data_IF_227016537116
#
_entry.id   IF_227016537116
#
_cell.length_a   1.000
_cell.length_b   1.000
_cell.length_c   1.000
_cell.angle_alpha   90.00
_cell.angle_beta   90.00
_cell.angle_gamma   90.00
#
_symmetry.space_group_name_H-M   'P 1'
#
loop_
_entity.id
_entity.type
_entity.pdbx_description
1 polymer ?
#
# COMPACT_ATOMS: atom_id res chain seq x y z
N UNK A 1 14.52 -26.67 -14.74
CA UNK A 1 15.39 -25.24 -15.10
C UNK A 1 15.80 -24.87 -13.70
N UNK A 2 16.97 -24.50 -13.08
CA UNK A 2 17.46 -23.99 -11.84
C UNK A 2 16.69 -22.84 -11.91
N UNK A 3 15.90 -22.56 -10.44
CA UNK A 3 15.19 -21.58 -10.57
C UNK A 3 15.99 -20.08 -10.23
N UNK A 4 17.03 -20.16 -10.18
CA UNK A 4 17.97 -18.81 -10.56
C UNK A 4 18.19 -18.56 -12.03
N UNK A 5 18.30 -19.69 -12.28
CA UNK A 5 18.66 -19.32 -14.20
C UNK A 5 17.13 -18.27 -14.92
N UNK A 6 16.25 -19.12 -14.09
CA UNK A 6 15.01 -18.79 -14.92
C UNK A 6 14.65 -17.01 -14.41
N UNK A 7 14.83 -16.78 -13.22
CA UNK A 7 14.71 -15.85 -12.79
C UNK A 7 15.74 -14.51 -13.28
N UNK A 8 16.96 -14.86 -13.91
CA UNK A 8 17.97 -14.06 -14.48
C UNK A 8 17.85 -13.94 -15.82
N UNK A 9 17.17 -14.89 -17.07
CA UNK A 9 16.55 -15.22 -18.02
C UNK A 9 15.56 -14.14 -17.87
N UNK A 10 14.83 -13.91 -17.14
CA UNK A 10 13.42 -13.20 -16.85
C UNK A 10 13.83 -11.34 -16.74
N UNK A 11 15.20 -11.18 -15.37
CA UNK A 11 15.72 -10.02 -15.84
C UNK A 11 16.34 -9.39 -16.52
N UNK A 12 17.12 -10.03 -17.83
CA UNK A 12 17.62 -9.90 -18.73
C UNK A 12 16.32 -9.43 -19.49
N UNK A 13 15.33 -10.14 -19.87
CA UNK A 13 14.55 -10.23 -21.06
C UNK A 13 13.43 -8.97 -20.48
N UNK A 14 13.33 -8.68 -19.46
CA UNK A 14 11.89 -7.64 -19.20
C UNK A 14 12.70 -6.39 -18.54
N UNK A 15 14.34 -6.56 -17.87
CA UNK A 15 14.78 -5.16 -17.57
C UNK A 15 16.46 -4.91 -18.52
N UNK A 16 16.88 -6.31 -18.92
CA UNK A 16 17.73 -5.60 -19.78
C UNK A 16 18.65 -6.26 -18.59
N UNK A 17 18.55 -6.61 -17.49
CA UNK A 17 19.51 -6.23 -16.54
C UNK A 17 20.59 -7.93 -17.03
N UNK A 18 22.01 -7.93 -17.10
CA UNK A 18 22.49 -8.93 -17.15
C UNK A 18 23.13 -9.55 -16.11
N UNK A 19 22.87 -10.54 -15.43
CA UNK A 19 23.75 -11.21 -14.17
C UNK A 19 24.19 -12.18 -14.41
N UNK A 20 25.60 -11.92 -14.84
CA UNK A 20 26.64 -13.29 -15.59
C UNK A 20 26.53 -14.08 -14.51
N UNK A 21 26.28 -15.79 -14.55
CA UNK A 21 26.85 -16.17 -13.47
C UNK A 21 28.05 -16.84 -13.56
N UNK A 22 29.19 -16.50 -13.64
CA UNK A 22 30.36 -16.58 -13.68
C UNK A 22 31.39 -16.21 -12.34
N UNK A 23 32.86 -16.77 -12.75
CA UNK A 23 33.72 -16.43 -11.40
C UNK A 23 33.92 -14.89 -11.12
N UNK A 24 33.59 -14.03 -11.85
CA UNK A 24 33.02 -12.44 -11.64
C UNK A 24 32.44 -12.18 -10.39
N UNK A 25 31.18 -12.65 -10.49
CA UNK A 25 29.98 -12.57 -9.88
C UNK A 25 29.46 -13.88 -8.96
N UNK A 26 29.89 -15.17 -8.64
CA UNK A 26 29.89 -15.86 -7.81
C UNK A 26 30.95 -15.55 -7.02
N UNK A 27 30.65 -15.83 -5.92
CA UNK A 27 31.79 -15.73 -4.33
C UNK A 27 31.10 -17.22 -3.35
N UNK A 28 32.23 -18.03 -3.22
CA UNK A 28 31.68 -19.04 -2.17
C UNK A 28 32.21 -19.02 -1.08
N UNK A 29 31.56 -18.42 -0.01
CA UNK A 29 32.29 -18.94 1.58
C UNK A 29 31.81 -19.67 2.27
N UNK A 30 32.45 -20.29 3.21
CA UNK A 30 32.45 -21.69 3.51
C UNK A 30 32.36 -21.08 5.34
N UNK A 31 31.42 -21.66 5.93
CA UNK A 31 30.70 -21.11 7.85
C UNK A 31 31.29 -22.54 8.62
N UNK A 32 31.70 -23.66 8.03
CA UNK A 32 31.67 -25.20 8.58
C UNK A 32 33.39 -24.78 9.11
N UNK A 33 34.14 -23.71 8.46
CA UNK A 33 35.59 -23.46 9.25
C UNK A 33 35.25 -23.06 10.40
N UNK A 34 33.99 -21.77 10.95
CA UNK A 34 34.31 -21.32 12.39
C UNK A 34 33.66 -22.01 12.91
N UNK A 35 32.80 -23.15 12.50
CA UNK A 35 31.92 -24.13 13.54
C UNK A 35 33.05 -25.06 13.73
N UNK A 36 33.88 -25.73 13.37
CA UNK A 36 35.44 -26.22 13.62
C UNK A 36 36.14 -25.84 15.02
N UNK A 37 36.65 -24.26 14.35
CA UNK A 37 36.94 -23.42 15.39
C UNK A 37 36.26 -23.61 16.46
N UNK A 38 34.92 -22.99 16.49
CA UNK A 38 34.14 -23.17 18.02
C UNK A 38 34.63 -24.65 18.82
N UNK A 39 34.52 -25.37 18.19
CA UNK A 39 34.31 -26.89 18.84
C UNK A 39 35.94 -27.77 19.02
N UNK A 40 36.94 -27.08 18.09
CA UNK A 40 38.36 -27.19 18.64
C UNK A 40 38.50 -26.93 20.03
N UNK A 41 37.99 -25.41 19.84
CA UNK A 41 38.33 -24.77 21.48
C UNK A 41 37.61 -25.26 22.08
N UNK A 42 36.29 -26.00 22.28
CA UNK A 42 35.73 -26.48 23.00
C UNK A 42 36.67 -28.17 23.49
N UNK A 43 37.43 -28.31 23.44
CA UNK A 43 38.36 -29.28 23.14
C UNK A 43 37.36 -30.60 22.92
N UNK A 44 36.74 -30.62 21.57
CA UNK A 44 36.33 -32.01 20.44
C UNK A 44 37.47 -32.32 20.13
N UNK A 45 37.32 -33.66 20.08
CA UNK A 45 38.21 -34.42 19.49
C UNK A 45 38.30 -34.89 17.92
N UNK A 46 39.40 -34.38 16.82
CA UNK A 46 38.88 -34.09 15.67
C UNK A 46 40.18 -35.45 14.87
N UNK A 47 40.25 -35.86 13.82
CA UNK A 47 41.11 -36.56 13.41
C UNK A 47 42.01 -35.61 12.57
N UNK A 48 43.53 -36.17 12.26
CA UNK A 48 44.00 -35.07 11.24
C UNK A 48 43.37 -35.09 10.09
N UNK A 49 43.09 -36.11 9.37
CA UNK A 49 42.26 -35.31 7.96
C UNK A 49 40.96 -34.51 8.25
N UNK A 50 40.49 -34.18 9.73
CA UNK A 50 39.32 -33.44 9.55
C UNK A 50 40.22 -32.28 9.71
N UNK A 51 41.12 -31.86 10.75
CA UNK A 51 41.57 -30.77 11.07
C UNK A 51 42.14 -30.27 9.69
N UNK A 52 42.57 -31.33 8.53
CA UNK A 52 43.08 -31.37 7.19
C UNK A 52 42.26 -30.60 5.93
N UNK A 53 41.23 -31.00 5.82
CA UNK A 53 39.56 -30.92 5.10
C UNK A 53 39.56 -29.54 5.67
N UNK A 54 39.27 -29.01 6.80
CA UNK A 54 38.57 -27.33 7.81
C UNK A 54 39.15 -26.53 7.41
N UNK A 55 40.85 -27.05 7.34
CA UNK A 55 42.10 -25.87 7.13
C UNK A 55 42.17 -25.61 5.53
N UNK A 56 42.04 -26.30 4.76
CA UNK A 56 41.79 -26.10 3.40
C UNK A 56 40.74 -25.73 2.96
N UNK A 57 39.25 -25.77 3.71
CA UNK A 57 38.23 -25.00 3.28
C UNK A 57 38.32 -23.77 3.58
N UNK A 58 38.94 -23.30 4.72
CA UNK A 58 39.27 -22.17 5.33
C UNK A 58 40.06 -21.26 4.82
N UNK A 59 40.96 -21.65 4.45
CA UNK A 59 41.70 -21.16 3.25
C UNK A 59 41.16 -20.72 1.81
N UNK A 60 40.43 -21.96 0.98
CA UNK A 60 39.57 -20.66 -0.18
C UNK A 60 38.61 -20.19 -0.01
N UNK A 61 37.96 -20.28 1.97
CA UNK A 61 37.22 -19.08 1.89
C UNK A 61 37.69 -17.74 2.06
N UNK A 62 38.88 -17.74 2.45
CA UNK A 62 39.20 -16.35 2.73
C UNK A 62 39.85 -15.97 1.72
N UNK A 63 40.46 -16.98 0.52
CA UNK A 63 40.99 -16.43 -0.43
C UNK A 63 39.61 -16.09 -1.32
N UNK A 64 38.45 -16.38 -1.18
CA UNK A 64 37.33 -15.80 -2.07
C UNK A 64 36.59 -14.98 -1.57
N UNK A 65 36.54 -14.72 -0.04
CA UNK A 65 37.05 -13.14 0.26
C UNK A 65 37.68 -11.90 -0.09
N UNK A 66 39.02 -12.64 -0.17
CA UNK A 66 40.03 -11.36 -0.52
C UNK A 66 39.18 -10.68 -2.10
N UNK A 67 38.88 -12.07 -2.94
CA UNK A 67 38.76 -12.01 -4.33
C UNK A 67 37.54 -11.14 -4.37
N UNK A 68 36.05 -11.23 -2.96
CA UNK A 68 35.09 -10.38 -3.59
C UNK A 68 35.41 -8.86 -2.99
N UNK A 69 36.71 -8.53 -1.98
CA UNK A 69 36.96 -7.38 -1.57
C UNK A 69 37.32 -6.43 -2.89
N UNK A 70 38.66 -7.25 -3.54
CA UNK A 70 38.56 -6.63 -4.64
C UNK A 70 38.27 -6.54 -5.38
N UNK A 71 37.16 -7.29 -5.51
CA UNK A 71 35.94 -7.16 -6.89
C UNK A 71 35.39 -5.71 -6.62
N UNK A 72 34.58 -5.66 -5.52
CA UNK A 72 33.92 -4.52 -4.85
C UNK A 72 35.21 -3.14 -4.84
N UNK A 73 36.42 -2.95 -4.40
CA UNK A 73 36.97 -1.99 -5.12
C UNK A 73 37.02 -1.52 -6.19
N UNK A 74 36.71 -2.45 -7.52
CA UNK A 74 37.14 -2.21 -8.64
C UNK A 74 35.63 -1.37 -9.19
N UNK A 75 34.60 -1.24 -8.59
CA UNK A 75 33.27 -0.82 -8.40
C UNK A 75 33.06 0.19 -8.07
N UNK A 76 32.37 0.98 -9.05
CA UNK A 76 31.94 2.46 -8.47
C UNK A 76 30.83 2.22 -7.38
N UNK A 77 31.07 3.71 -6.37
CA UNK A 77 30.44 3.25 -5.28
C UNK A 77 28.89 3.64 -5.84
N UNK A 78 27.88 3.19 -5.49
CA UNK A 78 26.21 3.19 -5.71
C UNK A 78 26.10 4.36 -4.86
N UNK A 79 25.38 5.56 -5.51
CA UNK A 79 24.67 6.79 -4.82
C UNK A 79 23.69 6.63 -3.95
N UNK A 80 23.73 6.27 -3.00
CA UNK A 80 22.87 5.76 -1.85
C UNK A 80 21.71 6.61 -1.74
N UNK A 81 21.66 7.66 -1.98
CA UNK A 81 21.14 8.84 -2.14
C UNK A 81 19.97 8.63 -2.73
N UNK A 82 19.98 8.30 -4.07
CA UNK A 82 19.36 7.59 -5.28
C UNK A 82 18.52 6.30 -4.72
N UNK A 83 18.98 5.43 -4.26
CA UNK A 83 17.94 4.51 -3.55
C UNK A 83 16.93 4.71 -2.21
N UNK A 84 17.52 5.76 -1.35
CA UNK A 84 16.80 6.27 -0.64
C UNK A 84 15.64 7.03 -1.23
N UNK A 85 15.77 8.10 -1.91
CA UNK A 85 15.32 8.83 -2.84
C UNK A 85 13.95 8.07 -3.62
N UNK A 86 14.98 6.80 -4.45
CA UNK A 86 13.72 5.66 -5.15
C UNK A 86 12.39 5.51 -3.94
N UNK A 87 13.20 4.96 -2.84
CA UNK A 87 12.52 4.00 -1.82
C UNK A 87 11.11 4.85 -1.58
N UNK A 88 11.83 6.50 -0.93
CA UNK A 88 10.94 7.64 -0.18
C UNK A 88 9.55 7.48 -1.20
N UNK A 89 10.12 8.26 -2.95
CA UNK A 89 8.95 7.99 -3.92
C UNK A 89 7.86 7.10 -3.81
N UNK A 90 8.39 5.73 -4.03
CA UNK A 90 7.65 3.93 -3.99
C UNK A 90 7.02 4.43 -2.55
N UNK A 91 7.21 4.71 -1.42
CA UNK A 91 6.36 4.59 -0.17
C UNK A 91 5.23 5.70 -0.26
N UNK A 92 5.80 6.89 -0.85
CA UNK A 92 5.02 8.14 -0.92
C UNK A 92 3.67 7.74 -1.91
N UNK A 93 3.91 6.97 -3.06
CA UNK A 93 2.74 6.58 -3.94
C UNK A 93 1.70 5.54 -3.32
N UNK A 94 2.08 4.54 -2.64
CA UNK A 94 1.96 3.44 -2.21
C UNK A 94 1.18 3.77 -1.45
N UNK A 95 1.23 4.93 0.07
CA UNK A 95 0.54 5.47 1.25
C UNK A 95 -0.76 6.16 0.06
N UNK A 96 -0.63 7.02 -0.50
CA UNK A 96 -1.19 8.26 -1.44
C UNK A 96 -2.32 7.01 -2.28
N UNK A 97 -1.95 5.49 -2.61
CA UNK A 97 -3.06 5.08 -3.59
C UNK A 97 -4.20 4.53 -3.11
N UNK A 98 -4.59 4.34 -1.92
CA UNK A 98 -6.29 4.11 -1.23
C UNK A 98 -6.69 5.71 -1.37
N UNK A 99 -5.81 6.28 -0.50
CA UNK A 99 -6.79 7.98 0.06
C UNK A 99 -7.19 9.03 -1.95
N UNK A 100 -6.29 8.13 -2.80
CA UNK A 100 -6.92 9.17 -3.83
C UNK A 100 -7.99 8.05 -4.46
N UNK A 101 -7.96 6.96 -4.64
CA UNK A 101 -9.54 5.97 -4.54
C UNK A 101 -10.55 6.49 -4.11
N UNK A 102 -10.44 6.95 -2.67
CA UNK A 102 -11.38 7.00 -2.26
C UNK A 102 -12.07 8.56 -2.15
N UNK A 103 -11.21 9.66 -2.37
CA UNK A 103 -11.36 11.21 -3.15
C UNK A 103 -11.97 11.14 -4.08
N UNK A 104 -11.96 9.89 -5.05
CA UNK A 104 -12.00 10.03 -6.22
C UNK A 104 -13.64 9.17 -6.35
N UNK A 105 -13.73 8.35 -5.08
CA UNK A 105 -15.36 8.06 -4.96
C UNK A 105 -15.94 9.14 -4.38
N UNK A 106 -15.49 10.34 -3.21
CA UNK A 106 -16.09 11.40 -3.14
C UNK A 106 -16.26 12.45 -3.78
N UNK A 107 -15.34 12.86 -4.73
CA UNK A 107 -15.98 13.78 -5.89
C UNK A 107 -16.98 13.44 -6.67
N UNK A 108 -16.96 11.79 -6.41
CA UNK A 108 -17.93 11.06 -7.53
C UNK A 108 -19.59 11.69 -6.87
N UNK A 109 -19.61 11.79 -5.57
CA UNK A 109 -20.27 11.64 -4.09
C UNK A 109 -21.24 12.95 -4.50
N UNK A 110 -19.82 14.19 -4.49
CA UNK A 110 -20.37 15.61 -3.88
C UNK A 110 -21.27 16.00 -5.09
N UNK A 111 -20.39 15.39 -6.53
CA UNK A 111 -21.25 15.85 -7.96
C UNK A 111 -22.32 15.30 -8.47
N UNK A 112 -23.01 14.24 -7.78
CA UNK A 112 -23.67 13.89 -7.66
C UNK A 112 -24.77 14.81 -6.74
N UNK A 113 -24.74 15.08 -5.52
CA UNK A 113 -25.80 16.06 -4.87
C UNK A 113 -25.84 17.14 -5.28
N UNK A 114 -24.43 18.01 -6.34
CA UNK A 114 -24.60 19.15 -7.16
C UNK A 114 -25.68 18.84 -7.94
N UNK A 115 -25.90 17.93 -8.41
CA UNK A 115 -26.61 17.45 -9.59
C UNK A 115 -28.16 17.23 -9.10
N UNK A 116 -28.41 16.96 -8.33
CA UNK A 116 -29.78 16.87 -7.52
C UNK A 116 -29.94 18.09 -7.05
N UNK A 117 -29.26 18.85 -6.48
CA UNK A 117 -29.67 19.99 -6.00
C UNK A 117 -29.78 20.75 -7.28
N UNK A 118 -29.18 21.01 -8.40
CA UNK A 118 -29.21 21.70 -9.37
C UNK A 118 -30.69 21.61 -9.84
N UNK A 119 -31.35 20.67 -10.63
CA UNK A 119 -32.63 19.79 -10.55
C UNK A 119 -33.65 20.20 -9.62
N UNK A 120 -33.38 20.26 -8.30
CA UNK A 120 -33.83 20.83 -7.50
C UNK A 120 -34.41 22.45 -7.18
N UNK A 121 -33.88 23.18 -7.57
CA UNK A 121 -33.80 24.51 -7.84
C UNK A 121 -34.43 24.54 -8.83
N UNK A 122 -34.36 24.31 -10.38
CA UNK A 122 -34.47 24.23 -11.86
C UNK A 122 -36.59 23.49 -11.32
N UNK A 123 -36.50 22.83 -10.85
CA UNK A 123 -38.28 22.55 -9.88
C UNK A 123 -38.89 23.50 -9.25
N UNK A 124 -37.84 23.91 -8.70
CA UNK A 124 -38.45 25.12 -7.51
C UNK A 124 -38.85 26.12 -7.93
N UNK A 125 -40.53 26.83 -7.91
CA UNK A 125 -40.63 27.92 -8.01
C UNK A 125 -39.90 29.50 -7.66
N UNK A 126 -39.89 30.35 -8.43
CA UNK A 126 -39.16 31.56 -8.25
C UNK A 126 -39.92 32.55 -7.32
N UNK A 127 -39.79 31.90 -6.48
CA UNK A 127 -40.39 32.22 -4.98
C UNK A 127 -38.97 32.17 -3.72
N UNK A 128 -38.76 33.72 -3.29
CA UNK A 128 -37.87 33.94 -2.22
C UNK A 128 -37.95 32.85 -1.01
N UNK A 129 -39.10 32.81 -0.49
CA UNK A 129 -39.41 31.80 0.43
C UNK A 129 -39.26 30.13 0.46
N UNK A 130 -39.12 30.12 -1.50
CA UNK A 130 -38.77 28.76 -1.87
C UNK A 130 -37.78 28.74 -2.23
N UNK A 131 -36.77 29.37 -2.46
CA UNK A 131 -35.05 29.74 -2.43
C UNK A 131 -34.61 29.82 -0.95
N UNK A 132 -35.17 30.36 -0.27
CA UNK A 132 -34.48 30.28 0.66
C UNK A 132 -34.26 28.84 1.68
N UNK A 133 -35.00 27.77 1.58
CA UNK A 133 -34.78 26.97 2.01
C UNK A 133 -33.67 25.56 1.12
N UNK A 134 -33.17 26.30 -0.14
CA UNK A 134 -32.28 25.89 -0.51
C UNK A 134 -30.59 26.34 -0.19
N UNK A 135 -30.73 27.14 0.40
CA UNK A 135 -29.39 28.38 1.27
C UNK A 135 -28.76 27.12 1.44
N UNK A 136 -29.17 25.92 2.36
CA UNK A 136 -28.32 25.12 2.14
C UNK A 136 -27.44 23.93 1.76
N UNK A 137 -26.11 24.16 1.16
CA UNK A 137 -25.88 23.24 0.59
C UNK A 137 -24.89 21.83 1.22
N UNK A 138 -25.53 20.56 1.00
CA UNK A 138 -24.97 19.29 1.86
C UNK A 138 -23.61 19.30 1.08
N UNK A 139 -22.15 19.44 1.79
CA UNK A 139 -21.04 19.02 1.44
C UNK A 139 -20.84 17.45 1.81
N UNK A 140 -19.94 16.91 1.17
CA UNK A 140 -19.45 15.48 1.95
C UNK A 140 -18.20 15.67 2.36
N UNK A 141 -17.64 15.15 2.93
CA UNK A 141 -16.16 15.00 3.34
C UNK A 141 -16.12 13.62 4.12
N UNK A 142 -14.88 13.15 4.05
CA UNK A 142 -14.64 11.71 4.78
C UNK A 142 -13.33 12.47 6.36
N UNK A 143 -14.02 12.08 7.24
CA UNK A 143 -13.68 12.13 8.57
C UNK A 143 -12.75 11.11 8.99
N UNK A 144 -11.63 11.27 9.39
CA UNK A 144 -10.41 10.39 9.83
C UNK A 144 -10.70 10.37 11.29
N UNK A 145 -10.76 8.68 11.52
CA UNK A 145 -10.80 8.67 13.08
C UNK A 145 -9.83 8.10 13.62
N UNK A 146 -8.91 7.94 14.01
CA UNK A 146 -7.96 7.48 14.91
C UNK A 146 -7.95 6.54 15.17
N UNK A 147 -7.57 4.90 14.95
CA UNK A 147 -7.68 3.99 15.97
C UNK A 147 -6.92 3.70 16.85
N UNK A 148 -6.68 3.67 17.85
CA UNK A 148 -5.21 3.13 19.01
C UNK A 148 -4.24 2.74 18.65
N UNK A 149 -5.13 1.37 17.77
CA UNK A 149 -4.57 0.35 17.47
C UNK A 149 -4.59 -0.05 16.07
N UNK A 150 -3.94 -1.05 15.37
CA UNK A 150 -4.47 -1.69 14.20
C UNK A 150 -5.28 -2.48 13.99
N UNK A 151 -6.06 -2.98 13.35
CA UNK A 151 -6.98 -4.00 13.22
C UNK A 151 -7.90 -4.63 11.90
N UNK A 152 -8.25 -5.79 11.69
CA UNK A 152 -8.42 -6.47 10.55
C UNK A 152 -10.13 -6.46 10.25
N UNK A 153 -10.52 -6.07 9.38
CA UNK A 153 -12.14 -5.77 9.21
C UNK A 153 -12.05 -6.32 7.88
N UNK A 154 -13.40 -7.09 7.84
CA UNK A 154 -14.02 -7.11 6.50
C UNK A 154 -15.06 -6.38 5.39
N UNK A 155 -15.13 -6.35 4.43
CA UNK A 155 -15.43 -5.70 3.41
C UNK A 155 -16.56 -6.28 2.65
N UNK A 156 -16.70 -7.46 2.78
CA UNK A 156 -18.10 -8.63 2.43
C UNK A 156 -19.34 -8.08 2.39
N UNK A 157 -20.03 -8.80 1.94
CA UNK A 157 -21.42 -7.47 1.69
C UNK A 157 -22.08 -8.31 3.04
N UNK A 158 -22.03 -9.80 3.82
CA UNK A 158 -22.54 -10.00 5.05
C UNK A 158 -22.04 -9.57 6.20
N UNK A 159 -20.30 -8.51 6.06
CA UNK A 159 -19.85 -8.26 6.92
C UNK A 159 -20.35 -6.36 7.16
N UNK A 160 -21.20 -6.26 6.34
CA UNK A 160 -21.19 -4.67 6.20
C UNK A 160 -22.59 -4.06 5.62
N UNK A 161 -23.31 -2.98 6.22
CA UNK A 161 -24.86 -2.58 6.07
C UNK A 161 -24.17 -1.60 5.23
N UNK A 162 -25.33 -1.18 4.37
CA UNK A 162 -25.62 0.15 3.83
C UNK A 162 -26.29 0.94 4.70
N UNK A 163 -26.03 2.78 4.94
CA UNK A 163 -26.41 3.77 5.47
C UNK A 163 -26.70 4.56 4.67
N UNK A 164 -27.62 5.31 5.29
CA UNK A 164 -27.87 7.19 4.26
C UNK A 164 -26.70 7.29 5.36
N UNK A 165 -26.14 8.49 4.39
CA UNK A 165 -25.35 9.63 4.84
C UNK A 165 -26.12 10.56 5.07
N UNK A 166 -25.81 11.11 6.56
CA UNK A 166 -26.36 12.27 7.64
C UNK A 166 -27.18 13.43 6.28
N UNK A 167 -28.14 13.89 6.22
CA UNK A 167 -29.10 15.28 5.56
C UNK A 167 -28.72 14.86 4.04
N UNK A 168 -28.49 13.48 3.51
CA UNK A 168 -28.48 13.32 2.11
C UNK A 168 -29.15 12.35 1.45
N UNK A 169 -29.70 12.25 0.39
CA UNK A 169 -29.92 10.76 -0.34
C UNK A 169 -28.93 9.31 -0.71
N UNK A 170 -27.40 10.23 -0.60
CA UNK A 170 -26.46 9.31 -1.08
C UNK A 170 -26.50 7.88 0.33
N UNK A 171 -26.07 7.33 -0.46
CA UNK A 171 -26.00 5.70 0.75
C UNK A 171 -24.14 5.47 0.80
N UNK A 172 -23.46 5.02 2.02
CA UNK A 172 -22.28 4.60 2.24
C UNK A 172 -22.32 2.97 2.64
N UNK A 173 -21.07 2.65 2.91
CA UNK A 173 -21.31 1.32 3.06
C UNK A 173 -20.23 1.22 4.71
N UNK A 174 -20.97 0.68 5.69
CA UNK A 174 -20.29 0.36 6.70
C UNK A 174 -20.21 -1.14 7.17
N UNK A 175 -18.67 -0.79 7.20
CA UNK A 175 -18.21 -2.22 7.73
C UNK A 175 -18.10 -2.15 9.35
N UNK A 176 -19.29 -3.70 10.02
CA UNK A 176 -19.58 -4.03 10.93
C UNK A 176 -18.74 -4.89 11.94
N UNK A 177 -18.13 -5.55 10.81
CA UNK A 177 -17.35 -6.88 11.62
C UNK A 177 -16.23 -6.87 11.38
N UNK A 178 -15.54 -5.95 12.48
CA UNK A 178 -14.08 -6.52 13.13
C UNK A 178 -13.73 -7.73 13.27
N UNK A 179 -13.21 -8.57 12.29
CA UNK A 179 -12.29 -9.82 12.26
C UNK A 179 -11.43 -9.97 13.52
N UNK A 180 -10.20 -9.35 13.32
CA UNK A 180 -9.10 -9.43 14.15
C UNK A 180 -9.07 -8.14 15.01
N UNK A 181 -9.33 -8.06 16.13
CA UNK A 181 -9.05 -7.14 17.07
C UNK A 181 -7.49 -6.42 17.49
N UNK A 182 -6.68 -5.21 17.15
CA UNK A 182 -5.35 -5.24 17.88
C UNK A 182 -4.19 -6.37 17.24
N UNK A 183 -4.64 -6.19 15.55
CA UNK A 183 -4.13 -7.15 14.55
C UNK A 183 -2.36 -6.61 13.85
N UNK A 184 -1.72 -6.68 15.09
CA UNK A 184 -0.36 -5.78 14.63
C UNK A 184 0.51 -6.89 13.85
N UNK A 185 -0.39 -6.94 12.25
CA UNK A 185 0.70 -7.97 10.92
C UNK A 185 1.77 -6.86 10.71
N UNK A 186 2.47 -7.12 10.83
CA UNK A 186 3.99 -6.82 9.93
C UNK A 186 4.22 -6.82 8.60
N UNK A 187 4.56 -6.06 7.83
CA UNK A 187 5.03 -6.79 6.67
C UNK A 187 4.19 -6.43 5.18
N UNK A 188 2.80 -5.87 6.02
CA UNK A 188 2.09 -5.75 5.02
C UNK A 188 2.38 -4.65 3.62
N UNK A 189 2.01 -5.48 2.56
CA UNK A 189 2.60 -4.67 1.13
C UNK A 189 1.44 -4.06 0.81
N UNK A 190 1.48 -2.22 0.74
CA UNK A 190 0.62 -1.71 0.37
C UNK A 190 0.56 -1.89 -1.22
N UNK A 191 1.62 -2.50 -2.17
CA UNK A 191 1.30 -2.15 -3.67
C UNK A 191 0.23 -3.69 -4.00
N UNK A 192 -0.53 -3.81 -3.10
CA UNK A 192 -1.27 -5.05 -3.56
C UNK A 192 -2.90 -4.80 -2.73
N UNK A 193 -4.15 -5.06 -3.90
CA UNK A 193 -4.82 -5.00 -3.16
C UNK A 193 -6.09 -6.19 -4.46
N UNK A 194 -6.51 -7.11 -3.10
CA UNK A 194 -6.21 -7.77 -1.31
C UNK A 194 -5.01 -7.71 -1.51
N UNK A 195 -4.62 -7.29 0.02
CA UNK A 195 -3.64 -7.63 0.46
C UNK A 195 -2.77 -9.74 0.92
N UNK A 196 -2.44 -9.57 0.48
CA UNK A 196 -1.50 -11.26 0.79
C UNK A 196 -1.71 -11.92 2.45
N UNK A 197 -0.69 -10.56 2.60
CA UNK A 197 0.34 -10.81 4.03
C UNK A 197 -1.53 -11.17 5.13
N UNK A 198 -2.44 -10.72 4.56
CA UNK A 198 -3.46 -10.78 5.74
C UNK A 198 -3.84 -12.84 6.03
N UNK A 199 -3.45 -13.39 5.34
CA UNK A 199 -3.51 -14.81 4.99
C UNK A 199 -2.77 -15.50 6.63
N UNK A 200 -1.11 -14.21 7.04
CA UNK A 200 -0.76 -14.51 8.59
C UNK A 200 -1.72 -13.98 9.84
N UNK A 201 -2.89 -13.16 9.52
CA UNK A 201 -3.98 -12.81 10.48
C UNK A 201 -4.50 -14.11 11.18
N UNK A 202 -4.30 -13.94 12.48
CA UNK A 202 -4.89 -15.07 13.50
C UNK A 202 -6.17 -15.67 12.51
N UNK A 203 -7.05 -14.69 12.66
CA UNK A 203 -8.30 -14.37 12.37
C UNK A 203 -8.34 -15.38 10.97
N UNK A 204 -7.71 -15.67 9.81
CA UNK A 204 -7.18 -16.85 8.64
C UNK A 204 -6.89 -17.52 8.40
N UNK A 205 -7.46 -18.12 8.25
CA UNK A 205 -7.35 -20.17 8.10
C UNK A 205 -6.40 -19.96 6.59
N UNK A 206 -4.79 -20.21 6.67
CA UNK A 206 -4.23 -20.23 5.71
C UNK A 206 -4.49 -21.56 4.66
N UNK A 207 -5.14 -22.82 5.10
CA UNK A 207 -6.03 -24.18 4.46
C UNK A 207 -6.98 -23.59 2.95
N UNK A 208 -7.78 -23.13 4.06
CA UNK A 208 -8.90 -22.91 3.54
C UNK A 208 -9.36 -21.30 2.93
N UNK A 209 -8.08 -20.58 3.19
CA UNK A 209 -8.05 -19.35 2.67
C UNK A 209 -9.56 -18.63 3.11
N UNK A 210 -10.20 -18.87 4.16
CA UNK A 210 -10.88 -17.93 4.85
C UNK A 210 -10.98 -17.57 6.27
N UNK A 211 -11.92 -16.40 6.57
CA UNK A 211 -11.66 -16.31 8.22
C UNK A 211 -12.39 -17.02 8.57
N UNK A 212 -12.13 -17.44 9.88
CA UNK A 212 -12.75 -18.40 11.10
C UNK A 212 -13.70 -17.89 11.67
N UNK A 213 -13.79 -16.10 11.58
CA UNK A 213 -14.62 -15.23 12.53
C UNK A 213 -15.95 -15.33 11.52
N UNK A 214 -15.82 -14.51 10.46
CA UNK A 214 -16.75 -14.27 9.73
C UNK A 214 -17.34 -14.99 8.49
N UNK A 215 -16.33 -16.17 8.17
CA UNK A 215 -16.59 -17.34 7.05
C UNK A 215 -15.71 -16.79 5.69
N UNK A 216 -15.85 -15.47 5.54
CA UNK A 216 -15.32 -14.90 4.02
C UNK A 216 -14.11 -14.98 3.75
N UNK A 217 -13.70 -15.13 2.65
CA UNK A 217 -12.70 -15.34 1.90
C UNK A 217 -11.54 -13.74 2.51
N UNK A 218 -10.34 -14.56 2.52
CA UNK A 218 -9.32 -13.30 2.86
C UNK A 218 -8.99 -11.92 1.92
N UNK A 219 -9.17 -12.54 0.97
CA UNK A 219 -9.30 -11.14 -0.20
C UNK A 219 -10.43 -10.24 0.20
N UNK A 220 -11.46 -10.66 0.95
CA UNK A 220 -12.38 -9.62 1.33
C UNK A 220 -12.17 -8.59 2.41
N UNK A 221 -11.05 -8.89 2.91
CA UNK A 221 -10.39 -8.52 4.54
C UNK A 221 -9.83 -7.45 3.79
N UNK A 222 -9.75 -6.33 4.86
CA UNK A 222 -8.43 -5.28 5.24
C UNK A 222 -7.88 -5.04 6.31
N UNK A 223 -6.52 -4.55 6.35
CA UNK A 223 -6.31 -4.10 7.88
C UNK A 223 -5.90 -2.52 7.75
N UNK A 224 -6.68 -2.02 8.89
CA UNK A 224 -6.80 -0.39 8.91
C UNK A 224 -6.29 -0.16 9.83
N UNK A 225 -5.49 0.91 9.91
CA UNK A 225 -5.03 1.64 11.42
C UNK A 225 -5.78 2.57 11.69
N UNK A 226 -7.09 3.58 11.10
CA UNK A 226 -7.55 4.03 11.21
C UNK A 226 -8.90 3.91 10.71
N UNK A 227 -9.99 4.58 10.73
CA UNK A 227 -11.59 4.36 10.15
C UNK A 227 -11.60 5.86 9.39
N UNK A 228 -12.49 5.39 8.36
CA UNK A 228 -13.12 6.88 7.89
C UNK A 228 -14.13 6.79 7.48
N UNK A 229 -15.30 8.17 7.80
CA UNK A 229 -16.62 7.74 7.60
C UNK A 229 -16.87 8.91 6.52
N UNK A 230 -17.94 9.19 6.16
CA UNK A 230 -18.51 10.14 4.94
C UNK A 230 -19.41 10.94 6.15
N UNK A 231 -19.23 12.20 6.35
CA UNK A 231 -20.04 13.25 7.04
C UNK A 231 -20.61 14.69 6.02
N UNK A 232 -21.99 14.70 6.47
CA UNK A 232 -22.23 16.05 5.76
C UNK A 232 -21.68 17.16 6.60
N UNK A 233 -21.41 18.41 5.95
CA UNK A 233 -21.20 19.61 6.68
C UNK A 233 -22.56 20.35 5.71
N UNK A 234 -23.46 21.00 6.08
CA UNK A 234 -23.78 21.94 5.41
C UNK A 234 -23.28 23.43 5.62
N UNK A 235 -23.04 23.86 4.48
CA UNK A 235 -22.66 25.42 4.25
C UNK A 235 -23.60 26.27 3.57
N UNK A 236 -23.61 27.16 4.29
CA UNK A 236 -24.63 28.47 3.71
C UNK A 236 -24.20 29.04 2.32
N UNK A 237 -24.63 29.27 1.53
CA UNK A 237 -24.35 30.39 0.64
C UNK A 237 -24.92 32.19 1.21
N UNK A 238 -23.89 32.44 1.39
CA UNK A 238 -24.10 34.03 2.43
C UNK A 238 -23.66 35.23 0.66
N UNK A 239 -23.35 35.05 0.08
CA UNK A 239 -23.85 35.59 -1.19
C UNK A 239 -25.06 35.67 -1.35
N UNK A 240 -25.82 34.17 -1.75
CA UNK A 240 -27.21 34.45 -2.07
C UNK A 240 -28.24 34.74 -0.93
N UNK A 241 -28.07 34.49 0.25
CA UNK A 241 -28.32 35.01 1.35
C UNK A 241 -28.74 36.64 1.94
N UNK A 242 -27.61 36.66 1.17
CA UNK A 242 -27.67 38.40 1.23
C UNK A 242 -28.58 38.72 -0.09
N UNK A 243 -28.56 38.34 -1.24
CA UNK A 243 -29.24 38.57 -2.27
C UNK A 243 -30.90 38.47 -1.68
N UNK A 244 -31.24 37.32 -1.01
CA UNK A 244 -32.52 37.02 -0.76
C UNK A 244 -33.24 38.03 0.23
N UNK A 245 -32.31 38.39 1.01
CA UNK A 245 -32.42 39.40 1.94
C UNK A 245 -33.06 40.46 1.45
N UNK A 246 -32.35 40.49 0.52
CA UNK A 246 -32.42 42.25 0.06
C UNK A 246 -33.50 42.13 -0.69
N UNK A 247 -34.26 41.07 -0.87
CA UNK A 247 -35.47 41.35 -1.76
C UNK A 247 -35.21 41.36 -3.31
N UNK A 248 -34.03 40.50 -4.16
CA UNK A 248 -33.29 40.81 -5.40
C UNK A 248 -34.89 40.01 -6.15
N UNK A 249 -34.25 40.03 -6.92
CA UNK A 249 -35.18 39.23 -8.30
C UNK A 249 -35.35 37.43 -7.95
N UNK A 250 -35.88 37.28 -8.09
CA UNK A 250 -36.20 36.02 -7.64
C UNK A 250 -35.53 35.15 -8.51
N UNK A 251 -35.52 34.84 -9.99
CA UNK A 251 -35.51 34.77 -11.03
C UNK A 251 -33.70 34.95 -11.13
N UNK A 252 -33.19 35.51 -10.91
CA UNK A 252 -31.79 36.29 -11.12
C UNK A 252 -31.39 35.42 -9.92
N UNK A 253 -31.61 35.50 -8.84
CA UNK A 253 -31.67 34.61 -7.61
C UNK A 253 -30.95 33.04 -7.85
N UNK A 254 -32.25 32.28 -8.84
CA UNK A 254 -32.26 31.05 -9.17
C UNK A 254 -31.53 30.49 -10.32
N UNK A 255 -31.22 31.27 -11.05
CA UNK A 255 -30.12 31.60 -11.96
C UNK A 255 -28.51 31.52 -11.51
N UNK A 256 -28.44 32.25 -10.55
CA UNK A 256 -27.53 32.37 -9.74
C UNK A 256 -26.81 30.83 -9.40
N UNK A 257 -28.26 30.84 -8.51
CA UNK A 257 -27.67 29.18 -7.38
C UNK A 257 -27.52 28.10 -8.67
N UNK A 258 -28.26 28.15 -9.62
CA UNK A 258 -27.82 26.79 -10.93
C UNK A 258 -26.41 27.07 -11.04
N UNK A 259 -26.05 27.99 -11.46
CA UNK A 259 -24.58 28.50 -11.86
C UNK A 259 -23.60 28.43 -11.05
N UNK A 260 -23.74 28.74 -9.86
CA UNK A 260 -22.70 28.19 -8.88
C UNK A 260 -22.67 26.83 -8.33
N UNK A 261 -23.97 25.74 -8.51
CA UNK A 261 -23.84 24.16 -8.92
C UNK A 261 -23.17 23.83 -10.28
N UNK A 262 -23.31 24.52 -10.80
CA UNK A 262 -22.64 24.04 -12.02
C UNK A 262 -20.63 24.49 -12.24
N UNK A 263 -20.45 25.52 -11.77
CA UNK A 263 -19.28 26.17 -11.17
C UNK A 263 -18.65 24.75 -10.49
N UNK A 264 -19.07 24.26 -9.31
CA UNK A 264 -18.93 23.41 -8.39
C UNK A 264 -18.17 22.03 -9.17
N UNK A 265 -19.71 21.51 -9.71
CA UNK A 265 -19.62 20.86 -10.72
C UNK A 265 -17.99 20.68 -11.44
N UNK A 266 -18.23 21.68 -11.94
CA UNK A 266 -16.67 21.74 -12.80
C UNK A 266 -15.07 21.88 -12.40
N UNK A 267 -15.26 22.70 -11.07
CA UNK A 267 -14.46 22.55 -10.22
C UNK A 267 -14.12 21.27 -9.62
N UNK A 268 -14.56 20.06 -9.11
CA UNK A 268 -14.93 18.65 -8.74
C UNK A 268 -14.17 18.03 -9.85
N UNK A 269 -14.41 18.05 -11.11
CA UNK A 269 -14.03 17.26 -12.16
C UNK A 269 -12.80 17.56 -12.86
N UNK A 270 -12.56 18.98 -12.46
CA UNK A 270 -10.53 19.20 -12.99
C UNK A 270 -9.98 18.71 -11.81
N UNK A 271 -10.28 18.48 -10.22
CA UNK A 271 -9.40 17.77 -9.39
C UNK A 271 -9.62 16.57 -9.57
N UNK A 272 -10.57 15.44 -9.70
CA UNK A 272 -10.32 14.14 -10.68
C UNK A 272 -9.55 14.05 -11.67
N UNK A 273 -9.48 14.81 -13.08
CA UNK A 273 -8.42 14.88 -13.31
C UNK A 273 -7.42 14.93 -13.46
N UNK A 274 -7.32 16.03 -12.34
CA UNK A 274 -5.45 16.15 -11.77
C UNK A 274 -5.59 14.66 -10.76
N UNK A 275 -6.09 14.11 -10.50
CA UNK A 275 -5.74 12.85 -9.81
C UNK A 275 -5.50 11.75 -10.56
N UNK A 276 -6.58 11.28 -11.58
CA UNK A 276 -6.35 10.72 -13.11
C UNK A 276 -4.68 10.98 -13.35
N UNK A 277 -4.26 11.73 -13.90
CA UNK A 277 -3.10 12.06 -14.44
C UNK A 277 -2.15 11.85 -13.34
N UNK A 278 -2.31 12.17 -11.49
CA UNK A 278 -1.40 11.78 -10.88
C UNK A 278 -1.49 10.39 -10.66
N UNK A 279 -2.55 9.25 -10.64
CA UNK A 279 -2.47 8.28 -10.55
C UNK A 279 -1.35 7.35 -11.72
N UNK A 280 -2.14 7.97 -13.02
CA UNK A 280 -0.98 7.26 -14.08
C UNK A 280 0.20 7.28 -14.20
N UNK A 281 0.87 8.83 -14.18
CA UNK A 281 2.17 8.85 -13.53
C UNK A 281 2.95 8.50 -12.51
N UNK A 282 1.90 8.01 -11.47
CA UNK A 282 2.28 7.00 -10.17
C UNK A 282 2.69 6.06 -10.72
N UNK A 283 1.49 5.36 -11.20
CA UNK A 283 1.87 3.78 -11.69
C UNK A 283 2.78 3.74 -12.87
N UNK A 284 3.36 4.66 -13.50
CA UNK A 284 3.97 4.48 -14.18
C UNK A 284 5.46 4.92 -13.54
N UNK A 285 5.54 5.38 -12.83
CA UNK A 285 6.77 5.31 -12.09
C UNK A 285 7.39 4.10 -11.54
N UNK A 286 6.24 3.74 -10.81
CA UNK A 286 6.38 2.25 -10.09
C UNK A 286 6.87 1.03 -11.54
N UNK A 287 6.05 1.19 -12.37
CA UNK A 287 6.05 0.23 -13.65
C UNK A 287 7.61 0.22 -14.11
N UNK A 288 8.14 1.74 -13.98
CA UNK A 288 9.31 1.55 -14.90
C UNK A 288 11.10 1.36 -13.75
N UNK A 289 10.46 1.35 -12.69
CA UNK A 289 11.46 0.93 -11.14
C UNK A 289 10.97 -0.27 -10.83
N UNK A 290 10.18 -0.88 -11.26
CA UNK A 290 10.26 -2.55 -10.62
C UNK A 290 10.84 -3.26 -11.41
N UNK A 291 11.02 -4.45 -10.25
CA UNK A 291 12.26 -5.21 -10.81
C UNK A 291 11.08 -6.67 -10.95
N UNK A 292 9.73 -6.61 -10.54
CA UNK A 292 9.02 -7.69 -10.77
C UNK A 292 7.59 -6.83 -11.57
N UNK A 293 6.68 -7.87 -12.09
CA UNK A 293 6.09 -7.08 -12.39
C UNK A 293 4.82 -5.96 -11.66
N UNK A 294 4.37 -4.93 -12.10
CA UNK A 294 3.90 -3.42 -10.81
C UNK A 294 2.60 -4.45 -11.36
N UNK A 295 1.94 -4.36 -10.06
CA UNK A 295 0.02 -4.43 -10.11
C UNK A 295 -0.27 -3.13 -9.46
N UNK A 296 -1.50 -2.70 -10.02
CA UNK A 296 -2.26 -1.37 -10.44
C UNK A 296 -3.18 -1.45 -9.07
N UNK A 297 -2.68 -1.23 -7.73
CA UNK A 297 -3.33 -0.73 -6.83
C UNK A 297 -4.58 0.39 -6.88
N UNK A 298 -4.05 1.24 -7.70
CA UNK A 298 -5.53 2.22 -7.83
C UNK A 298 -6.56 1.43 -8.72
N UNK A 299 -6.53 0.71 -9.49
CA UNK A 299 -7.37 0.20 -10.29
C UNK A 299 -8.01 -0.53 -9.73
N UNK A 300 -7.28 -1.55 -8.20
CA UNK A 300 -8.32 -2.43 -8.04
C UNK A 300 -9.06 -1.75 -6.70
N UNK A 301 -8.70 -0.64 -6.42
CA UNK A 301 -9.43 0.67 -4.91
C UNK A 301 -10.63 0.82 -5.90
N UNK A 302 -10.90 1.52 -6.98
CA UNK A 302 -11.55 1.65 -7.61
C UNK A 302 -12.26 1.13 -7.97
N UNK A 303 -12.50 -0.12 -8.62
CA UNK A 303 -13.41 -1.48 -8.63
C UNK A 303 -13.78 -2.09 -7.43
N UNK A 304 -13.52 -2.08 -6.27
CA UNK A 304 -13.81 -1.86 -4.61
C UNK A 304 -15.03 -0.79 -4.81
N UNK A 305 -14.46 0.33 -4.81
CA UNK A 305 -15.64 1.49 -4.65
C UNK A 305 -16.79 0.92 -5.56
N UNK A 306 -16.69 0.32 -7.36
CA UNK A 306 -17.88 0.52 -7.66
C UNK A 306 -18.41 -1.12 -7.15
N UNK A 307 -18.16 -2.11 -7.01
CA UNK A 307 -18.71 -2.95 -6.10
C UNK A 307 -19.56 -2.71 -4.87
N UNK A 308 -19.04 -2.06 -4.21
CA UNK A 308 -19.81 -0.98 -2.95
C UNK A 308 -21.10 -0.48 -3.70
N UNK A 309 -20.97 0.24 -4.43
CA UNK A 309 -22.06 1.22 -4.98
C UNK A 309 -22.58 0.44 -5.51
N UNK A 310 -22.74 -0.81 -6.71
CA UNK A 310 -23.51 -1.94 -6.76
C UNK A 310 -24.15 -2.29 -6.01
N UNK A 311 -23.88 -2.37 -4.28
CA UNK A 311 -24.86 -2.98 -3.12
C UNK A 311 -25.80 -1.90 -2.85
N UNK A 312 -24.93 -0.61 -3.07
CA UNK A 312 -25.78 0.48 -2.85
C UNK A 312 -27.20 0.43 -3.72
N UNK A 313 -27.06 0.79 -5.01
CA UNK A 313 -27.79 0.54 -5.69
C UNK A 313 -29.02 -0.81 -5.67
N UNK A 314 -28.44 -1.83 -5.69
CA UNK A 314 -29.30 -3.08 -5.34
C UNK A 314 -29.88 -3.04 -3.83
N UNK A 315 -30.30 -1.67 -3.48
CA UNK A 315 -30.70 -0.79 -2.08
C UNK A 315 -31.64 -0.02 -2.14
N UNK A 316 -31.58 0.17 -3.33
CA UNK A 316 -32.37 1.66 -3.94
C UNK A 316 -31.69 2.60 -4.23
N UNK A 317 -30.39 2.75 -3.82
CA UNK A 317 -29.27 4.41 -4.86
C UNK A 317 -29.33 4.02 -6.07
N UNK A 318 -29.71 5.76 -6.81
CA UNK A 318 -29.87 6.10 -7.82
C UNK A 318 -28.31 5.04 -8.71
N UNK A 319 -28.29 5.25 -9.79
CA UNK A 319 -27.32 4.41 -10.80
C UNK A 319 -26.27 5.15 -11.19
N UNK A 320 -26.38 6.87 -10.90
CA UNK A 320 -25.72 7.95 -11.69
C UNK A 320 -24.37 7.28 -10.80
N UNK A 321 -23.89 7.31 -10.27
CA UNK A 321 -22.65 7.44 -9.23
C UNK A 321 -22.18 6.26 -9.48
N UNK A 322 -22.94 4.70 -10.25
CA UNK A 322 -22.05 3.50 -10.75
C UNK A 322 -21.65 3.92 -12.09
N UNK A 323 -22.94 4.66 -12.84
CA UNK A 323 -21.91 4.95 -14.00
C UNK A 323 -20.81 5.95 -14.08
N UNK A 324 -20.93 6.94 -13.09
CA UNK A 324 -19.79 7.95 -13.32
C UNK A 324 -18.31 7.36 -12.60
N UNK A 325 -18.17 6.23 -11.76
CA UNK A 325 -17.57 5.41 -10.84
C UNK A 325 -16.79 4.35 -12.08
N UNK A 326 -17.55 4.05 -13.25
CA UNK A 326 -16.97 2.81 -13.81
C UNK A 326 -16.52 4.13 -15.15
N UNK A 327 -17.39 4.86 -15.57
CA UNK A 327 -16.61 5.73 -16.18
C UNK A 327 -14.83 6.39 -15.82
N UNK A 328 -14.89 6.84 -14.94
CA UNK A 328 -13.73 7.08 -14.17
C UNK A 328 -12.63 5.65 -14.29
N UNK A 329 -13.00 4.90 -14.00
CA UNK A 329 -11.66 3.74 -14.51
C UNK A 329 -11.83 3.37 -15.65
N UNK A 330 -12.48 3.70 -16.70
CA UNK A 330 -12.70 3.67 -18.10
C UNK A 330 -11.50 4.53 -18.52
N UNK A 331 -11.57 5.90 -18.20
CA UNK A 331 -10.68 7.21 -18.15
C UNK A 331 -8.98 7.06 -17.17
N UNK A 332 -8.65 6.37 -16.95
CA UNK A 332 -7.89 6.33 -15.52
C UNK A 332 -7.15 5.15 -17.02
N UNK A 333 -7.62 4.11 -17.37
CA UNK A 333 -7.04 2.79 -18.08
C UNK A 333 -7.26 3.71 -19.51
N UNK A 334 -7.47 4.56 -19.89
CA UNK A 334 -6.67 4.69 -21.25
C UNK A 334 -5.77 5.79 -21.07
N UNK A 335 -6.07 6.76 -20.23
CA UNK A 335 -4.45 7.98 -19.62
C UNK A 335 -3.81 6.87 -19.38
N UNK A 336 -3.79 5.74 -19.00
CA UNK A 336 -2.85 5.40 -18.24
C UNK A 336 -2.23 4.41 -19.92
N UNK A 337 -2.98 4.34 -20.57
CA UNK A 337 -2.27 3.38 -21.87
C UNK A 337 -1.85 4.50 -22.96
N UNK A 338 -2.31 5.28 -22.97
CA UNK A 338 -1.61 7.20 -23.88
C UNK A 338 -0.30 7.19 -23.51
N UNK A 339 -0.43 7.23 -21.86
CA UNK A 339 1.00 7.46 -20.59
C UNK A 339 2.03 6.90 -21.58
N UNK A 340 1.63 5.28 -21.31
CA UNK A 340 2.78 4.36 -21.58
C UNK A 340 3.27 4.29 -23.02
N UNK A 341 2.12 4.67 -23.83
CA UNK A 341 2.87 4.21 -25.66
C UNK A 341 3.93 5.91 -25.46
N UNK A 342 3.52 7.02 -24.93
CA UNK A 342 3.84 8.24 -24.83
C UNK A 342 5.39 8.17 -24.45
N UNK A 343 5.71 7.34 -22.95
CA UNK A 343 7.00 7.00 -22.51
C UNK A 343 7.39 6.37 -23.31
N UNK A 344 7.14 4.92 -23.66
CA UNK A 344 8.00 4.39 -24.62
C UNK A 344 8.28 5.26 -26.01
N UNK A 345 7.67 6.12 -27.24
CA UNK A 345 8.62 6.90 -28.36
C UNK A 345 9.43 7.76 -27.48
N UNK A 346 9.05 8.63 -26.67
CA UNK A 346 9.80 9.28 -26.07
C UNK A 346 11.10 9.43 -25.10
N UNK A 347 10.98 8.08 -24.79
CA UNK A 347 11.89 7.51 -23.65
C UNK A 347 11.93 7.99 -22.00
N UNK A 348 11.07 9.32 -21.72
CA UNK A 348 11.18 10.00 -21.01
C UNK A 348 10.26 9.56 -19.88
N UNK A 349 10.79 9.20 -18.75
CA UNK A 349 10.81 8.80 -17.40
C UNK A 349 10.12 9.58 -16.44
N UNK A 350 9.15 9.11 -15.41
CA UNK A 350 8.85 10.11 -14.22
C UNK A 350 9.78 9.94 -13.50
N UNK A 351 10.25 11.49 -13.09
CA UNK A 351 11.25 11.24 -12.00
C UNK A 351 10.80 11.42 -10.84
N UNK A 352 11.92 11.55 -9.45
CA UNK A 352 11.62 11.47 -8.13
C UNK A 352 10.95 12.92 -7.69
N UNK A 353 11.25 13.79 -8.63
CA UNK A 353 11.18 15.23 -7.91
C UNK A 353 9.78 15.39 -8.59
N UNK A 354 9.40 14.73 -10.13
CA UNK A 354 8.16 14.79 -10.53
C UNK A 354 6.99 14.29 -9.13
N UNK A 355 7.51 13.00 -8.58
CA UNK A 355 6.83 12.27 -7.36
C UNK A 355 6.15 13.43 -5.88
N UNK A 356 6.92 13.92 -5.76
CA UNK A 356 7.11 14.99 -4.71
C UNK A 356 6.38 16.21 -5.28
N UNK A 357 6.36 16.98 -6.44
CA UNK A 357 5.71 17.78 -7.17
C UNK A 357 3.93 17.70 -7.62
N UNK A 358 4.17 15.91 -7.92
CA UNK A 358 2.95 15.82 -7.85
C UNK A 358 2.02 15.61 -6.62
N UNK A 359 2.84 14.95 -5.81
CA UNK A 359 2.22 15.42 -3.91
C UNK A 359 1.81 16.34 -3.61
N UNK A 360 2.89 17.38 -3.68
CA UNK A 360 2.63 18.60 -3.42
C UNK A 360 1.06 19.50 -4.53
N UNK A 361 0.63 19.43 -5.59
CA UNK A 361 -0.21 19.71 -6.38
C UNK A 361 -1.72 19.12 -5.90
N UNK A 362 -1.42 17.66 -5.63
CA UNK A 362 -2.71 16.98 -4.42
C UNK A 362 -3.22 17.07 -3.48
N UNK A 363 -2.19 18.12 -2.94
CA UNK A 363 -2.23 18.62 -1.40
C UNK A 363 -3.23 20.37 -2.02
N UNK A 364 -2.63 20.65 -2.46
CA UNK A 364 -2.73 22.25 -2.96
C UNK A 364 -4.05 21.94 -3.48
N UNK A 365 -5.09 21.13 -3.68
CA UNK A 365 -6.74 21.53 -4.36
C UNK A 365 -7.50 22.11 -3.00
N UNK A 366 -8.37 22.55 -3.95
CA UNK A 366 -9.23 23.61 -3.25
C UNK A 366 -10.46 22.41 -2.61
N UNK A 367 -10.58 21.87 -3.19
CA UNK A 367 -11.68 21.06 -2.12
C UNK A 367 -11.35 20.16 -1.66
N UNK A 368 -10.71 18.95 -2.20
CA UNK A 368 -10.34 17.37 -1.56
C UNK A 368 -8.62 17.63 -0.87
N UNK A 369 -8.05 18.37 -1.65
CA UNK A 369 -6.58 19.19 -1.01
C UNK A 369 -6.23 18.61 0.52
N UNK A 370 -6.85 19.06 1.49
CA UNK A 370 -7.44 19.08 3.03
C UNK A 370 -7.02 17.46 3.32
N UNK A 371 -8.18 16.70 2.33
CA UNK A 371 -8.48 15.50 3.28
C UNK A 371 -7.69 14.43 2.36
N UNK A 372 -7.39 14.58 1.01
CA UNK A 372 -5.76 14.23 0.73
C UNK A 372 -4.65 14.19 1.64
N UNK A 373 -4.65 15.22 2.22
CA UNK A 373 -2.96 15.37 3.06
C UNK A 373 -3.83 14.36 4.50
N UNK A 374 -4.84 14.89 4.95
CA UNK A 374 -5.18 13.84 6.02
C UNK A 374 -4.87 13.03 6.10
N UNK A 375 -5.75 11.99 5.06
CA UNK A 375 -5.71 10.73 4.98
C UNK A 375 -4.45 10.00 4.62
N UNK A 376 -3.41 10.65 4.46
CA UNK A 376 -1.96 10.83 3.60
C UNK A 376 -1.42 10.44 5.34
N UNK A 377 -1.16 11.49 6.17
CA UNK A 377 -0.70 11.58 7.38
C UNK A 377 -1.11 10.20 8.23
N UNK A 378 -2.56 10.05 7.83
CA UNK A 378 -3.45 9.00 8.78
C UNK A 378 -2.70 7.60 9.09
N UNK A 379 -2.18 7.50 7.42
CA UNK A 379 -1.85 5.77 6.79
C UNK A 379 0.06 6.39 7.09
N UNK A 380 0.44 7.14 7.21
CA UNK A 380 1.91 7.03 7.59
C UNK A 380 1.73 6.60 9.09
N UNK A 381 1.16 7.76 10.12
CA UNK A 381 1.22 7.55 10.93
C UNK A 381 0.80 5.53 12.26
N UNK A 382 0.51 5.78 10.99
CA UNK A 382 -0.53 4.17 11.23
C UNK A 382 0.66 2.54 10.83
N UNK A 383 1.57 3.13 9.62
CA UNK A 383 2.76 2.68 9.63
C UNK A 383 3.57 2.48 10.73
N UNK A 384 3.75 3.98 11.22
CA UNK A 384 4.83 4.10 12.25
C UNK A 384 4.48 3.18 13.21
N UNK A 385 3.57 3.32 13.41
CA UNK A 385 2.62 2.25 15.16
C UNK A 385 2.98 0.68 14.84
N UNK A 386 2.57 0.66 13.65
CA UNK A 386 2.55 -0.94 13.27
C UNK A 386 4.11 -1.64 13.07
N UNK A 387 4.74 -0.60 12.36
CA UNK A 387 6.22 -1.37 12.13
C UNK A 387 7.01 -1.23 13.32
N UNK A 388 7.16 -0.95 14.28
CA UNK A 388 7.98 -0.86 15.99
C UNK A 388 9.31 -0.54 15.66
N UNK A 389 9.62 0.56 14.68
CA UNK A 389 10.68 0.55 14.14
C UNK A 389 11.46 1.60 14.91
N UNK A 390 11.44 1.56 16.62
CA UNK A 390 12.53 2.81 17.10
C UNK A 390 14.01 2.14 16.02
N UNK A 391 14.70 3.67 15.94
CA UNK A 391 15.87 3.21 15.55
C UNK A 391 16.90 3.02 17.17
N UNK A 392 16.97 2.08 16.80
CA UNK A 392 17.87 1.62 18.46
C UNK A 392 19.76 2.51 17.48
N UNK A 393 19.52 3.44 18.02
CA UNK A 393 21.16 4.03 18.00
C UNK A 393 21.86 2.78 18.96
N UNK A 394 22.23 2.22 18.22
CA UNK A 394 23.66 1.45 18.96
C UNK A 394 24.40 1.99 19.74
N UNK A 395 24.62 2.78 20.98
CA UNK A 395 25.67 3.16 21.38
C UNK A 395 26.32 2.26 22.08
N UNK A 396 27.92 1.96 21.26
CA UNK A 396 28.73 1.16 21.44
C UNK A 396 29.41 0.98 22.82
N UNK A 397 29.20 2.18 23.27
CA UNK A 397 29.76 2.17 25.00
C UNK A 397 29.12 1.41 26.07
N UNK A 398 27.37 1.09 25.27
CA UNK A 398 26.76 0.58 26.25
C UNK A 398 26.80 -1.11 26.48
N UNK A 399 27.28 -1.74 25.26
CA UNK A 399 27.17 -3.53 24.83
C UNK A 399 28.45 -3.42 25.48
N UNK A 400 29.79 -3.04 25.84
CA UNK A 400 30.83 -3.24 26.42
C UNK A 400 31.12 -3.78 27.67
N UNK A 401 30.05 -2.93 28.42
CA UNK A 401 29.92 -3.02 29.88
C UNK A 401 28.99 -4.15 30.76
N UNK A 402 28.39 -4.92 30.36
CA UNK A 402 27.17 -5.98 30.06
C UNK A 402 27.73 -7.02 30.42
N UNK A 403 28.59 -7.29 30.05
CA UNK A 403 29.47 -8.73 29.47
C UNK A 403 30.73 -8.96 30.60
N UNK A 404 30.99 -8.15 31.55
CA UNK A 404 31.75 -8.79 32.43
C UNK A 404 30.82 -9.18 34.00
N UNK A 405 29.39 -9.42 34.22
CA UNK A 405 29.08 -9.65 35.41
C UNK A 405 27.97 -10.73 35.32
N UNK A 406 27.84 -11.94 33.92
CA UNK A 406 27.14 -13.15 33.73
C UNK A 406 27.85 -13.77 33.38
N UNK A 407 28.21 -14.91 34.70
CA UNK A 407 28.73 -16.28 34.57
C UNK A 407 27.99 -17.27 33.55
N UNK A 408 28.73 -16.95 32.68
CA UNK A 408 28.21 -18.48 31.32
C UNK A 408 28.05 -19.65 32.68
N UNK A 409 26.71 -20.08 32.88
CA UNK A 409 26.44 -21.08 32.52
C UNK A 409 26.04 -22.08 31.54
N UNK A 410 27.14 -22.71 31.01
CA UNK A 410 26.66 -23.65 29.45
C UNK A 410 26.38 -24.99 30.13
N UNK A 411 25.20 -25.29 30.48
CA UNK A 411 24.82 -26.76 31.00
C UNK A 411 23.35 -26.98 30.64
N UNK A 412 23.67 -28.28 29.65
CA UNK A 412 22.47 -29.05 28.95
C UNK A 412 21.40 -28.12 27.87
N UNK A 413 22.08 -28.34 26.57
CA UNK A 413 21.43 -28.46 25.78
C UNK A 413 22.19 -29.02 24.43
N UNK A 414 22.51 -30.16 23.98
CA UNK A 414 23.32 -30.97 23.01
C UNK A 414 22.84 -32.22 23.10
N UNK A 415 21.86 -33.41 22.79
CA UNK A 415 22.13 -33.60 21.48
C UNK A 415 20.67 -33.98 20.77
N UNK A 416 20.45 -32.91 19.49
CA UNK A 416 19.62 -33.45 18.21
C UNK A 416 19.91 -32.86 16.89
N UNK A 417 21.17 -33.33 16.40
CA UNK A 417 21.26 -32.53 15.22
C UNK A 417 22.43 -33.17 14.70
N UNK A 418 22.66 -35.02 14.68
CA UNK A 418 23.70 -35.54 14.38
C UNK A 418 23.26 -37.08 13.89
N UNK A 419 21.75 -36.92 13.57
CA UNK A 419 21.33 -38.13 12.74
C UNK A 419 20.80 -37.58 11.04
N UNK A 420 21.85 -38.18 10.20
CA UNK A 420 21.05 -37.69 8.71
C UNK A 420 22.62 -37.72 8.05
N UNK A 421 23.42 -39.24 7.80
CA UNK A 421 23.90 -39.19 6.79
C UNK A 421 24.57 -40.83 6.95
N UNK A 422 23.97 -41.95 6.31
CA UNK A 422 24.53 -43.33 6.57
C UNK A 422 25.69 -43.83 6.39
N UNK A 423 25.89 -45.25 6.81
CA UNK A 423 26.95 -45.93 6.41
C UNK A 423 26.14 -47.13 6.04
N UNK A 424 26.50 -47.66 4.90
CA UNK A 424 26.60 -49.10 4.25
C UNK A 424 27.83 -50.02 4.36
N UNK A 425 26.93 -51.00 4.93
CA UNK A 425 28.12 -52.39 4.73
C UNK A 425 29.33 -52.88 6.02
N UNK A 426 29.46 -54.04 6.68
CA UNK A 426 29.31 -55.23 6.12
C UNK A 426 29.48 -55.83 7.77
N UNK A 427 29.07 -57.00 7.81
CA UNK A 427 29.89 -58.14 8.11
C UNK A 427 29.21 -59.31 7.53
N UNK A 428 29.25 -60.97 7.36
CA UNK A 428 29.03 -61.84 7.38
C UNK A 428 29.28 -62.88 8.79
N UNK A 429 28.46 -63.33 8.55
CA UNK A 429 28.96 -65.17 9.50
C UNK A 429 27.73 -65.94 9.87
N UNK A 430 27.19 -67.18 9.49
CA UNK A 430 26.88 -68.29 10.22
C UNK A 430 26.28 -68.89 10.82
N UNK A 431 25.19 -69.18 11.29
CA UNK A 431 25.50 -70.53 12.12
C UNK A 431 23.80 -71.14 11.98
N UNK A 432 23.30 -72.12 10.98
CA UNK A 432 22.72 -73.16 10.18
C UNK A 432 21.32 -72.89 10.22
#
# INVERSE_FOLDING_TARGET
>A
MNPLKAFLEELEKNNKILISLNKSTIFCLDNEAFRFLCAYKSKMNFSKKDIEEFSESWRRSAEETKRLINQVLTVDPHNVIESIQLNEARETILTLTKPLADIAELIETNVKIQNDRKKEIEQTKAELSQLSKNLQIPQIYLEVAELGYPMTVCTSENCSTVQKISNTDQMQIIYKTVCHNHCYLEGIKLETFPQPQLLNCWAMNKETEVCRICGCVWSLHTHINFTQVKKTKMVEDENIKIKINNNEDAHLIKEQMIAECEEKIEKYKKEQAIIIETCTRFGSFLKANAILPYNDAFDAYVQQCIKEEERCVAQGASQDKLVALKRLLSEYRQEKEVLERSMKSSGVKVSVEEIKSLQQKLFSLEFTGAQIKQLFEANQEGHRKNDGYFEMHVNPAKYFHSKQKSSWRFGSMLPKMLTGLGTRSKSANAQE
#
